data_IF_986326104690
#
_entry.id   IF_986326104690
#
_cell.length_a   1.000
_cell.length_b   1.000
_cell.length_c   1.000
_cell.angle_alpha   90.00
_cell.angle_beta   90.00
_cell.angle_gamma   90.00
#
_symmetry.space_group_name_H-M   'P 1'
#
loop_
_entity.id
_entity.type
_entity.pdbx_description
1 polymer ?
#
# COMPACT_ATOMS: atom_id res chain seq x y z
N UNK A 1 -11.31 -5.78 10.60
CA UNK A 1 -11.38 -6.65 9.67
C UNK A 1 -12.48 -7.11 9.10
N UNK A 2 -12.99 -7.38 7.92
CA UNK A 2 -14.34 -8.03 7.47
C UNK A 2 -14.33 -9.40 7.63
N UNK A 3 -15.60 -9.57 7.81
CA UNK A 3 -16.39 -11.05 7.24
C UNK A 3 -16.25 -11.62 6.21
N UNK A 4 -14.73 -12.01 5.96
CA UNK A 4 -15.45 -12.62 4.60
C UNK A 4 -16.05 -13.73 3.98
N UNK A 5 -16.29 -14.58 4.72
CA UNK A 5 -17.32 -15.63 4.22
C UNK A 5 -18.45 -15.09 3.74
N UNK A 6 -18.96 -13.71 4.11
CA UNK A 6 -20.61 -13.25 3.93
C UNK A 6 -20.44 -12.65 2.68
N UNK A 7 -18.82 -11.96 2.85
CA UNK A 7 -19.03 -11.17 1.53
C UNK A 7 -18.53 -11.94 0.17
N UNK A 8 -17.08 -12.79 0.32
CA UNK A 8 -16.55 -13.64 -0.89
C UNK A 8 -17.80 -13.92 -2.22
N UNK A 9 -18.98 -14.35 -1.73
CA UNK A 9 -19.83 -14.86 -2.22
C UNK A 9 -20.82 -13.87 -3.71
N UNK A 10 -20.64 -13.06 -2.90
CA UNK A 10 -21.53 -11.53 -3.59
C UNK A 10 -20.70 -10.64 -3.93
N UNK A 11 -19.36 -11.09 -4.35
CA UNK A 11 -18.02 -10.47 -5.18
C UNK A 11 -17.56 -11.20 -6.13
N UNK A 12 -17.59 -10.64 -7.74
CA UNK A 12 -16.38 -11.20 -8.63
C UNK A 12 -14.80 -11.12 -7.90
N UNK A 13 -14.40 -10.08 -7.32
CA UNK A 13 -13.39 -9.65 -7.04
C UNK A 13 -13.14 -8.73 -5.96
N UNK A 14 -12.08 -9.04 -5.21
CA UNK A 14 -11.82 -7.81 -3.95
C UNK A 14 -10.51 -7.58 -4.28
N UNK A 15 -10.35 -5.73 -4.00
CA UNK A 15 -9.63 -5.39 -4.44
C UNK A 15 -8.65 -4.95 -2.93
N UNK A 16 -7.14 -5.92 -2.63
CA UNK A 16 -7.18 -5.45 -1.56
C UNK A 16 -5.74 -4.25 -1.64
N UNK A 17 -6.29 -3.34 -0.98
CA UNK A 17 -5.22 -1.91 -1.00
C UNK A 17 -4.32 -1.97 0.34
N UNK A 18 -3.27 -3.60 0.16
CA UNK A 18 -2.83 -3.55 1.42
C UNK A 18 -1.33 -2.17 1.26
N UNK A 19 -2.08 -1.22 1.22
CA UNK A 19 -0.72 0.15 1.23
C UNK A 19 -1.34 1.49 2.38
N UNK A 20 -0.85 2.41 2.22
CA UNK A 20 -1.07 3.29 3.72
C UNK A 20 -1.48 2.66 4.84
N UNK A 21 -0.15 1.62 5.56
CA UNK A 21 -0.26 1.36 7.05
C UNK A 21 0.25 2.11 7.81
N UNK A 22 0.99 2.70 7.43
CA UNK A 22 1.54 4.37 8.03
C UNK A 22 1.72 5.39 7.50
N UNK A 23 1.08 6.15 7.76
CA UNK A 23 0.41 7.80 7.22
C UNK A 23 1.09 8.79 7.85
N UNK A 24 1.73 9.93 6.95
CA UNK A 24 1.84 10.88 8.30
C UNK A 24 0.61 11.72 9.05
N UNK A 25 -0.75 11.00 8.17
CA UNK A 25 -1.70 11.78 8.44
C UNK A 25 -2.09 10.95 10.00
N UNK A 26 -2.03 9.65 10.12
CA UNK A 26 -2.14 8.89 10.90
C UNK A 26 -0.65 8.72 12.20
N UNK A 27 0.42 8.63 11.75
CA UNK A 27 1.57 8.59 12.18
C UNK A 27 2.70 9.94 12.31
N UNK A 28 2.19 11.05 12.22
CA UNK A 28 3.04 12.43 12.00
C UNK A 28 4.38 12.00 12.56
N UNK A 29 4.78 11.86 13.66
CA UNK A 29 6.31 11.82 14.40
C UNK A 29 6.61 10.75 13.99
N UNK A 30 6.08 9.50 13.01
CA UNK A 30 7.12 8.66 13.49
C UNK A 30 6.60 8.48 11.25
N UNK A 31 7.95 7.69 10.72
CA UNK A 31 7.95 7.56 9.32
C UNK A 31 8.13 6.42 9.08
N UNK A 32 7.74 5.61 8.55
CA UNK A 32 7.66 4.09 8.57
C UNK A 32 7.08 3.67 6.99
N UNK A 33 7.27 2.28 6.68
CA UNK A 33 7.34 1.68 5.27
C UNK A 33 5.32 1.70 5.32
N UNK A 34 5.13 2.53 4.17
CA UNK A 34 3.71 2.34 3.98
C UNK A 34 3.22 1.23 3.27
N UNK A 35 3.87 0.57 3.07
CA UNK A 35 3.60 -0.86 2.30
C UNK A 35 4.73 -2.04 2.34
N UNK A 36 5.14 -2.54 3.17
CA UNK A 36 6.04 -3.36 3.39
C UNK A 36 5.39 -4.84 2.95
N UNK A 37 6.10 -5.19 2.61
CA UNK A 37 5.81 -6.92 1.80
C UNK A 37 5.57 -8.09 2.95
N UNK A 38 6.45 -8.34 3.89
CA UNK A 38 6.44 -8.70 5.15
C UNK A 38 6.60 -7.82 5.94
N UNK A 39 6.53 -8.02 7.42
CA UNK A 39 6.70 -7.75 8.50
C UNK A 39 8.27 -7.25 9.08
N UNK A 40 8.63 -6.06 9.10
CA UNK A 40 9.18 -5.78 9.54
C UNK A 40 9.82 -6.04 11.09
N UNK A 41 11.39 -5.97 11.38
CA UNK A 41 11.43 -6.46 12.63
C UNK A 41 10.69 -5.56 14.19
N UNK A 42 10.52 -5.99 14.93
CA UNK A 42 9.81 -4.90 15.84
C UNK A 42 8.55 -4.08 15.28
N UNK A 43 7.51 -4.57 14.76
CA UNK A 43 6.88 -4.05 14.20
C UNK A 43 5.33 -4.49 14.46
N UNK A 44 3.96 -4.00 13.98
CA UNK A 44 2.97 -4.96 14.13
C UNK A 44 2.72 -5.53 12.87
N UNK A 45 2.42 -7.28 13.06
CA UNK A 45 2.43 -8.29 12.85
C UNK A 45 0.89 -8.27 11.13
N UNK A 46 0.75 -7.36 11.81
CA UNK A 46 -0.63 -7.25 10.88
C UNK A 46 -0.81 -6.32 9.75
N UNK A 47 0.51 -5.48 10.16
CA UNK A 47 0.40 -4.26 9.12
C UNK A 47 1.50 -4.73 7.92
N UNK A 48 0.95 -5.53 6.90
CA UNK A 48 1.82 -5.73 5.87
C UNK A 48 1.21 -6.67 4.89
N UNK A 49 1.52 -6.47 3.70
CA UNK A 49 1.05 -7.00 2.92
C UNK A 49 0.62 -8.20 2.75
N UNK A 50 1.60 -9.62 3.27
CA UNK A 50 1.18 -10.92 3.57
C UNK A 50 0.16 -11.24 4.34
N UNK A 51 0.70 -10.60 5.58
CA UNK A 51 -0.79 -10.75 6.65
C UNK A 51 -2.15 -10.49 5.90
N UNK A 52 -1.82 -9.20 5.24
CA UNK A 52 -3.43 -8.83 4.49
C UNK A 52 -3.89 -9.99 3.62
N UNK A 53 -3.16 -10.47 2.57
CA UNK A 53 -3.45 -11.16 1.67
C UNK A 53 -3.64 -12.94 2.31
N UNK A 54 -3.02 -13.23 3.37
CA UNK A 54 -2.97 -14.63 4.37
C UNK A 54 -4.59 -14.47 5.19
N UNK A 55 -4.58 -12.90 5.68
CA UNK A 55 -6.11 -12.97 6.53
C UNK A 55 -7.17 -13.33 5.32
N UNK A 56 -7.09 -13.06 4.31
CA UNK A 56 -8.62 -13.21 3.31
C UNK A 56 -8.18 -14.53 2.61
N UNK A 57 -6.94 -15.00 2.69
CA UNK A 57 -7.27 -16.67 2.24
C UNK A 57 -7.49 -17.36 3.39
N UNK A 58 -6.75 -17.39 4.06
CA UNK A 58 -7.32 -18.36 5.68
C UNK A 58 -8.75 -18.20 6.34
N UNK A 59 -9.14 -17.15 5.68
CA UNK A 59 -10.67 -16.84 6.32
C UNK A 59 -11.85 -17.94 4.65
N UNK A 60 -10.90 -18.08 3.97
CA UNK A 60 -12.31 -19.06 3.15
C UNK A 60 -12.14 -18.49 1.43
N UNK A 61 -11.23 -16.95 1.67
CA UNK A 61 -11.39 -16.25 0.04
C UNK A 61 -10.56 -17.18 -1.29
N UNK A 62 -11.39 -17.44 -1.99
CA UNK A 62 -10.41 -17.90 -3.33
C UNK A 62 -9.42 -16.92 -3.83
N UNK A 63 -8.42 -17.91 -3.90
CA UNK A 63 -7.24 -16.61 -4.58
C UNK A 63 -7.28 -16.22 -5.73
N UNK A 64 -8.33 -16.81 -6.74
CA UNK A 64 -8.29 -16.20 -8.06
C UNK A 64 -9.46 -15.15 -7.93
N UNK A 65 -10.06 -14.92 -6.84
CA UNK A 65 -11.06 -13.28 -6.55
C UNK A 65 -10.32 -12.34 -5.55
N UNK A 66 -8.67 -12.56 -5.22
CA UNK A 66 -8.38 -11.36 -4.26
C UNK A 66 -7.26 -11.06 -5.81
N UNK A 67 -7.15 -9.58 -5.40
CA UNK A 67 -6.56 -8.72 -6.46
C UNK A 67 -5.76 -7.90 -5.59
N UNK A 68 -4.25 -7.86 -5.62
CA UNK A 68 -3.26 -7.21 -4.44
C UNK A 68 -3.11 -6.04 -5.48
N UNK A 69 -3.27 -4.80 -5.15
CA UNK A 69 -3.53 -3.51 -4.83
C UNK A 69 -1.81 -3.15 -4.79
N UNK A 70 -1.22 -2.34 -5.67
CA UNK A 70 0.04 -1.95 -5.80
C UNK A 70 0.31 -0.23 -5.91
N UNK A 71 0.64 0.52 -4.35
CA UNK A 71 0.68 1.72 -4.41
C UNK A 71 1.18 2.14 -5.63
N UNK A 72 1.40 2.98 -6.45
CA UNK A 72 2.34 3.90 -7.46
C UNK A 72 2.71 5.06 -6.62
N UNK A 73 2.39 5.63 -5.61
CA UNK A 73 3.01 6.58 -4.81
C UNK A 73 3.83 6.23 -3.45
N UNK A 74 4.32 7.31 -3.47
CA UNK A 74 4.96 6.77 -1.68
C UNK A 74 4.04 8.29 -1.03
N UNK A 75 4.41 8.10 0.57
CA UNK A 75 4.24 8.98 1.51
C UNK A 75 5.59 9.51 2.12
N UNK A 76 5.39 10.46 2.24
CA UNK A 76 6.79 11.42 2.55
C UNK A 76 6.37 11.80 3.89
N UNK A 77 7.72 11.94 4.68
CA UNK A 77 7.80 12.07 5.99
C UNK A 77 8.61 13.54 5.79
N UNK A 78 8.41 14.77 6.96
CA UNK A 78 9.47 15.86 7.01
C UNK A 78 10.20 15.56 8.52
N UNK A 79 11.44 14.67 7.98
CA UNK A 79 12.29 14.43 9.22
C UNK A 79 12.60 15.39 10.23
N UNK A 80 13.54 15.20 11.55
CA UNK A 80 13.99 16.11 12.82
C UNK A 80 15.19 15.76 12.39
N UNK A 81 15.67 16.62 13.77
CA UNK A 81 17.05 16.42 13.93
C UNK A 81 17.11 15.10 15.06
N UNK A 82 16.11 14.63 14.99
CA UNK A 82 16.38 13.40 16.04
C UNK A 82 16.59 12.04 15.21
N UNK A 83 16.18 11.91 13.45
CA UNK A 83 16.16 11.02 13.07
C UNK A 83 17.63 10.71 12.91
N UNK A 84 17.40 9.25 12.79
CA UNK A 84 18.62 8.54 12.41
C UNK A 84 19.17 8.66 11.33
N UNK A 85 20.61 8.76 11.00
CA UNK A 85 21.21 8.96 9.93
C UNK A 85 21.21 8.07 8.86
N UNK A 86 21.13 6.67 9.86
CA UNK A 86 21.05 5.18 8.82
C UNK A 86 19.58 5.08 7.49
N UNK A 87 19.16 6.61 7.56
CA UNK A 87 17.30 6.42 7.19
C UNK A 87 16.96 5.26 6.79
N UNK A 88 16.97 4.21 7.84
CA UNK A 88 16.30 2.84 8.41
C UNK A 88 14.95 2.98 9.24
N UNK A 89 13.85 2.80 8.87
CA UNK A 89 12.39 3.41 9.35
C UNK A 89 12.79 2.40 10.89
N UNK A 90 12.15 2.55 11.77
CA UNK A 90 11.05 4.12 12.03
C UNK A 90 12.08 5.17 12.40
N UNK A 91 12.15 6.32 11.98
CA UNK A 91 12.47 7.45 12.12
C UNK A 91 11.51 8.92 12.53
N UNK A 92 12.13 9.54 13.45
CA UNK A 92 11.70 10.28 14.18
C UNK A 92 11.06 11.35 13.06
N UNK A 93 10.07 11.78 13.15
CA UNK A 93 9.16 12.85 11.96
C UNK A 93 8.57 13.88 12.72
N UNK A 94 8.69 15.43 12.08
CA UNK A 94 7.51 16.45 12.80
C UNK A 94 6.28 16.54 12.25
N UNK A 95 6.22 16.12 10.79
CA UNK A 95 5.24 16.35 10.05
C UNK A 95 5.06 15.69 8.55
N UNK A 96 3.91 15.95 8.29
CA UNK A 96 3.87 15.53 7.04
C UNK A 96 4.91 16.08 5.66
N UNK A 97 5.60 15.47 4.92
CA UNK A 97 6.18 15.60 3.84
C UNK A 97 5.24 16.72 2.56
N UNK A 98 6.23 17.41 2.29
CA UNK A 98 5.37 18.11 1.14
C UNK A 98 5.37 17.42 -0.21
N UNK A 99 4.05 16.90 -0.80
CA UNK A 99 3.67 16.48 -2.23
C UNK A 99 4.45 17.17 -3.00
N UNK A 100 5.50 16.64 -3.49
CA UNK A 100 5.63 17.51 -4.71
C UNK A 100 5.39 17.28 -5.74
N UNK A 101 4.81 18.73 -6.69
CA UNK A 101 4.05 18.11 -7.74
C UNK A 101 4.56 17.60 -8.85
N UNK A 102 5.64 17.06 -8.77
CA UNK A 102 5.76 16.11 -9.99
C UNK A 102 4.99 14.74 -9.20
N UNK A 103 4.88 14.34 -8.20
CA UNK A 103 4.53 13.40 -7.66
C UNK A 103 3.12 13.41 -7.62
N UNK A 104 2.12 14.61 -7.35
CA UNK A 104 0.81 14.82 -7.70
C UNK A 104 -0.15 13.96 -8.40
N UNK A 105 0.39 13.25 -9.64
CA UNK A 105 0.07 13.22 -10.46
C UNK A 105 0.02 11.39 -10.94
N UNK A 106 0.12 10.86 -9.97
CA UNK A 106 -0.28 9.63 -10.22
C UNK A 106 -2.04 8.92 -9.67
N UNK A 107 -2.80 9.74 -9.58
CA UNK A 107 -3.85 9.58 -8.96
C UNK A 107 -5.03 9.42 -10.26
N UNK A 108 -5.18 9.29 -11.14
CA UNK A 108 -6.14 9.02 -12.69
C UNK A 108 -5.23 8.47 -14.15
N UNK A 109 -4.95 7.59 -14.03
CA UNK A 109 -4.71 6.49 -15.00
C UNK A 109 -5.72 6.57 -16.13
N UNK A 110 -5.95 7.96 -16.87
CA UNK A 110 -6.84 7.85 -18.40
C UNK A 110 -5.52 7.15 -19.18
N UNK A 111 -5.45 5.97 -19.86
CA UNK A 111 -4.35 5.62 -20.81
C UNK A 111 -4.62 6.30 -22.09
N UNK A 112 -3.46 7.12 -22.15
CA UNK A 112 -2.82 8.18 -23.50
C UNK A 112 -2.02 8.21 -23.76
N UNK A 113 -1.21 7.82 -25.13
CA UNK A 113 -0.44 7.19 -25.24
C UNK A 113 0.40 8.27 -25.36
N UNK A 114 1.70 7.69 -24.35
CA UNK A 114 3.32 7.97 -25.39
C UNK A 114 4.06 7.83 -23.79
N UNK A 115 4.66 6.83 -23.64
CA UNK A 115 6.38 6.68 -23.21
C UNK A 115 6.30 5.07 -23.26
N UNK A 116 7.72 4.85 -23.40
CA UNK A 116 7.96 3.56 -24.42
C UNK A 116 8.46 2.47 -23.41
N UNK A 117 7.17 1.58 -23.28
CA UNK A 117 7.24 0.29 -23.27
C UNK A 117 7.40 -0.66 -21.93
N UNK A 118 6.68 -0.74 -21.07
CA UNK A 118 6.71 -2.72 -20.95
C UNK A 118 5.14 -2.71 -21.05
N UNK A 119 4.73 -3.64 -22.40
CA UNK A 119 4.17 -4.50 -22.77
C UNK A 119 3.19 -5.56 -21.48
N UNK A 120 2.07 -4.83 -20.36
CA UNK A 120 1.21 -5.99 -19.56
C UNK A 120 0.58 -5.91 -20.71
N UNK A 121 -0.53 -7.08 -21.11
CA UNK A 121 -1.83 -7.52 -21.93
C UNK A 121 -2.20 -7.95 -21.10
N UNK A 122 -3.75 -6.77 -20.61
CA UNK A 122 -4.82 -6.96 -19.72
C UNK A 122 -6.21 -7.03 -20.70
N UNK A 123 -6.80 -7.91 -20.58
CA UNK A 123 -7.94 -8.24 -21.69
C UNK A 123 -8.96 -8.01 -19.94
N UNK A 124 -9.90 -7.36 -20.42
CA UNK A 124 -11.05 -6.90 -20.17
C UNK A 124 -11.99 -7.37 -20.70
N UNK A 125 -12.70 -8.63 -20.35
CA UNK A 125 -13.76 -9.59 -20.44
C UNK A 125 -15.41 -8.63 -20.12
N UNK A 126 -16.11 -7.86 -20.76
CA UNK A 126 -17.51 -7.34 -20.90
C UNK A 126 -18.17 -8.51 -21.57
#
# INVERSE_FOLDING_TARGET
YYDVPAIINLVDIVNLNSFDYYTAARNPKEADYTSPTYKPQNRNELLNVDSSVNYWLAAGAPSSKVVLGIATYGRTWKLDSDSEISGVPPLHANEAGEADSKWKAITRFRLGRDCPKVPVHLRILT
#
